data_IF_898801023497
#
_entry.id   IF_898801023497
#
_cell.length_a   1.000
_cell.length_b   1.000
_cell.length_c   1.000
_cell.angle_alpha   90.00
_cell.angle_beta   90.00
_cell.angle_gamma   90.00
#
_symmetry.space_group_name_H-M   'P 1'
#
loop_
_entity.id
_entity.type
_entity.pdbx_description
1 polymer ?
#
# COMPACT_ATOMS: atom_id res chain seq x y z
N UNK A 1 52.20 -29.49 42.71
CA UNK A 1 51.80 -27.63 42.87
C UNK A 1 51.67 -27.34 41.69
N UNK A 2 51.92 -27.52 40.62
CA UNK A 2 51.84 -27.01 38.89
C UNK A 2 51.29 -27.39 38.38
N UNK A 3 49.81 -28.28 38.81
CA UNK A 3 48.87 -29.23 38.23
C UNK A 3 47.39 -28.18 38.36
N UNK A 4 47.53 -27.80 39.36
CA UNK A 4 45.88 -26.89 40.15
C UNK A 4 45.95 -25.70 39.64
N UNK A 5 47.03 -25.03 39.12
CA UNK A 5 46.91 -23.71 38.37
C UNK A 5 45.99 -23.65 37.17
N UNK A 6 46.60 -24.54 35.89
CA UNK A 6 45.73 -24.32 34.47
C UNK A 6 44.77 -24.81 34.81
N UNK A 7 43.57 -25.16 35.17
CA UNK A 7 42.64 -25.71 35.59
C UNK A 7 41.21 -24.50 36.02
N UNK A 8 41.77 -23.33 36.60
CA UNK A 8 41.17 -22.38 36.79
C UNK A 8 41.56 -21.18 35.72
N UNK A 9 42.57 -21.20 34.71
CA UNK A 9 42.67 -20.67 33.78
C UNK A 9 42.09 -20.90 32.68
N UNK A 10 41.42 -22.10 32.14
CA UNK A 10 40.44 -22.51 31.42
C UNK A 10 39.51 -22.10 31.76
N UNK A 11 38.99 -22.50 32.82
CA UNK A 11 37.46 -21.97 33.53
C UNK A 11 37.02 -20.37 33.40
N UNK A 12 37.64 -19.79 32.99
CA UNK A 12 37.50 -18.17 33.04
C UNK A 12 37.81 -17.72 31.78
N UNK A 13 37.23 -18.85 30.73
CA UNK A 13 37.89 -17.94 29.09
C UNK A 13 36.45 -18.56 28.27
N UNK A 14 35.73 -19.30 28.96
CA UNK A 14 34.46 -19.40 28.30
C UNK A 14 32.83 -18.66 28.67
N UNK A 15 33.15 -17.39 29.23
CA UNK A 15 31.92 -16.79 29.22
C UNK A 15 31.65 -15.35 28.88
N UNK A 16 32.83 -14.84 27.73
CA UNK A 16 32.33 -13.61 26.99
C UNK A 16 30.90 -13.96 26.10
N UNK A 17 30.08 -14.45 26.97
CA UNK A 17 28.47 -13.85 25.73
C UNK A 17 28.39 -12.43 25.64
N UNK A 18 28.35 -12.17 24.74
CA UNK A 18 28.03 -10.85 23.84
C UNK A 18 27.00 -10.79 24.02
N UNK A 19 26.53 -10.30 24.84
CA UNK A 19 24.91 -9.41 24.89
C UNK A 19 24.81 -8.61 24.00
N UNK A 20 24.33 -9.21 22.68
CA UNK A 20 23.96 -8.19 21.54
C UNK A 20 23.33 -6.38 22.75
N UNK A 21 23.32 -5.77 22.34
CA UNK A 21 22.05 -4.69 22.99
C UNK A 21 20.75 -4.54 22.54
N UNK A 22 20.04 -4.11 23.28
CA UNK A 22 18.62 -4.48 22.50
C UNK A 22 18.26 -3.99 20.60
N UNK A 23 19.26 -2.78 20.63
CA UNK A 23 19.24 -2.09 19.38
C UNK A 23 20.22 -3.12 18.16
N UNK A 24 21.01 -3.57 18.71
CA UNK A 24 21.94 -4.41 17.69
C UNK A 24 20.96 -6.06 17.25
N UNK A 25 20.55 -6.34 18.48
CA UNK A 25 19.46 -7.59 18.22
C UNK A 25 18.41 -6.71 17.44
N UNK A 26 17.82 -5.62 17.23
CA UNK A 26 16.84 -5.52 16.48
C UNK A 26 17.50 -4.95 14.68
N UNK A 27 18.40 -4.39 14.92
CA UNK A 27 19.45 -4.47 13.59
C UNK A 27 19.45 -5.51 12.70
N UNK A 28 20.31 -6.31 13.65
CA UNK A 28 20.13 -7.94 13.62
C UNK A 28 19.03 -8.77 12.23
N UNK A 29 17.97 -8.60 13.34
CA UNK A 29 16.65 -9.43 12.98
C UNK A 29 16.07 -8.33 11.62
N UNK A 30 16.60 -7.21 11.99
CA UNK A 30 15.54 -5.88 10.68
C UNK A 30 16.47 -7.04 9.52
N UNK A 31 17.81 -7.20 8.96
CA UNK A 31 18.75 -7.76 7.97
C UNK A 31 18.43 -8.77 7.97
N UNK A 32 17.35 -9.85 9.22
CA UNK A 32 17.67 -11.33 8.62
C UNK A 32 16.15 -11.29 7.83
N UNK A 33 15.06 -10.50 8.22
CA UNK A 33 13.67 -10.15 7.84
C UNK A 33 14.00 -9.47 6.23
N UNK A 34 14.74 -8.22 5.96
CA UNK A 34 14.53 -8.06 5.12
C UNK A 34 15.48 -9.07 3.92
N UNK A 35 16.42 -9.84 4.06
CA UNK A 35 16.89 -10.95 3.42
C UNK A 35 15.65 -11.86 2.56
N UNK A 36 15.55 -11.99 3.46
CA UNK A 36 14.18 -12.69 3.49
C UNK A 36 13.14 -12.67 1.93
N UNK A 37 12.67 -10.96 2.31
CA UNK A 37 12.13 -10.52 0.94
C UNK A 37 13.22 -10.24 -0.22
N UNK A 38 14.08 -9.76 -0.02
CA UNK A 38 15.02 -9.48 -1.28
C UNK A 38 15.38 -10.81 -1.87
N UNK A 39 15.53 -11.91 -0.92
CA UNK A 39 16.22 -13.60 -1.78
C UNK A 39 14.91 -13.90 -2.45
N UNK A 40 13.80 -13.85 -2.27
CA UNK A 40 12.66 -14.08 -3.40
C UNK A 40 12.27 -13.04 -4.32
N UNK A 41 13.18 -12.09 -4.12
CA UNK A 41 13.05 -10.77 -5.52
C UNK A 41 11.48 -9.76 -4.66
N UNK A 42 11.05 -10.30 -3.69
CA UNK A 42 10.00 -9.28 -3.77
C UNK A 42 10.30 -7.74 -2.94
N UNK A 43 11.14 -7.96 -2.50
CA UNK A 43 11.42 -5.87 -2.34
C UNK A 43 12.59 -5.79 -2.84
N UNK A 44 12.58 -4.22 -2.96
CA UNK A 44 13.68 -3.52 -3.43
C UNK A 44 13.44 -2.08 -3.01
N UNK A 45 14.40 -1.22 -2.29
CA UNK A 45 13.97 -0.29 -2.56
C UNK A 45 14.55 0.06 -0.52
N UNK A 46 14.52 0.69 0.01
CA UNK A 46 15.09 1.58 1.51
C UNK A 46 14.22 1.25 2.77
N UNK A 47 15.34 0.92 3.86
CA UNK A 47 14.42 0.54 5.13
C UNK A 47 14.75 1.65 6.15
N UNK A 48 14.38 2.73 6.89
CA UNK A 48 15.17 3.34 7.92
C UNK A 48 14.12 3.11 9.18
N UNK A 49 15.02 3.12 10.30
CA UNK A 49 14.69 3.08 11.93
C UNK A 49 15.26 4.08 12.24
N UNK A 50 14.53 5.05 13.24
CA UNK A 50 14.67 6.07 14.20
C UNK A 50 14.19 5.55 15.39
N UNK A 51 15.15 5.61 16.69
CA UNK A 51 15.05 5.90 17.90
C UNK A 51 15.26 7.14 18.48
N UNK A 52 14.14 7.82 18.79
CA UNK A 52 14.04 9.07 19.25
C UNK A 52 14.71 9.99 18.16
N UNK A 53 15.90 11.18 18.27
CA UNK A 53 16.38 11.63 16.99
C UNK A 53 17.58 10.75 16.73
N UNK A 54 17.80 9.21 16.80
CA UNK A 54 18.49 9.23 16.08
C UNK A 54 18.36 7.82 14.95
N UNK A 55 18.91 7.84 13.94
CA UNK A 55 19.14 6.35 12.83
C UNK A 55 19.80 5.89 13.21
N UNK A 56 19.01 4.55 13.55
CA UNK A 56 19.96 2.92 14.35
C UNK A 56 20.09 1.99 13.11
N UNK A 57 19.18 2.46 11.69
CA UNK A 57 18.81 1.71 11.01
C UNK A 57 18.79 2.36 9.99
N UNK A 58 19.57 2.39 8.55
CA UNK A 58 19.53 3.10 7.13
C UNK A 58 20.17 1.91 6.23
N UNK A 59 19.38 1.36 5.40
CA UNK A 59 19.74 0.52 3.81
C UNK A 59 18.79 0.44 3.04
N UNK A 60 19.35 0.33 1.92
CA UNK A 60 18.69 0.03 0.66
C UNK A 60 19.79 -1.21 -0.14
N UNK A 61 18.27 -1.38 -0.65
CA UNK A 61 18.22 -2.67 -1.53
C UNK A 61 17.76 -3.10 -2.70
N UNK A 62 18.27 -3.99 -3.75
CA UNK A 62 18.09 -4.45 -4.81
C UNK A 62 18.31 -2.80 -5.88
N UNK A 63 17.51 -2.90 -6.96
CA UNK A 63 17.98 -1.99 -8.19
C UNK A 63 16.67 -0.82 -8.09
N UNK A 64 17.24 0.41 -8.45
CA UNK A 64 15.93 1.30 -8.12
C UNK A 64 15.73 1.78 -10.05
N UNK A 65 16.66 1.39 -11.30
CA UNK A 65 16.62 0.52 -12.23
C UNK A 65 17.01 -0.34 -12.92
N UNK A 66 16.00 -1.66 -13.25
CA UNK A 66 16.87 -2.91 -13.25
C UNK A 66 17.37 -2.78 -14.80
N UNK A 67 16.95 -2.31 -15.89
CA UNK A 67 17.41 -2.23 -17.33
C UNK A 67 18.73 -1.29 -17.22
N UNK A 68 18.43 -0.32 -16.62
CA UNK A 68 20.53 0.43 -16.63
C UNK A 68 21.07 -0.35 -15.28
N UNK A 69 20.63 -0.93 -14.40
CA UNK A 69 21.56 -1.69 -13.50
C UNK A 69 21.74 -0.56 -12.13
N UNK A 70 20.90 0.06 -12.35
CA UNK A 70 21.14 1.54 -11.09
C UNK A 70 20.61 0.88 -9.56
N UNK A 71 22.06 0.52 -8.76
CA UNK A 71 20.79 0.10 -7.08
C UNK A 71 20.37 1.47 -6.79
N UNK A 72 19.31 0.75 -5.63
CA UNK A 72 19.00 1.80 -4.72
C UNK A 72 19.80 2.92 -3.79
N UNK A 73 19.61 3.40 -3.30
CA UNK A 73 20.27 4.45 -1.87
C UNK A 73 19.45 5.14 -1.24
N UNK A 74 20.20 5.68 -0.47
CA UNK A 74 19.29 6.85 0.90
C UNK A 74 18.91 7.53 0.18
N UNK A 75 19.92 7.97 -1.11
CA UNK A 75 18.78 8.96 -2.11
C UNK A 75 17.78 9.00 -2.87
N UNK A 76 17.98 7.70 -2.92
CA UNK A 76 16.36 7.11 -4.02
C UNK A 76 15.44 7.66 -3.99
N UNK A 77 14.79 8.28 -4.45
CA UNK A 77 12.98 8.73 -4.14
C UNK A 77 12.12 7.90 -4.48
N UNK A 78 11.48 7.22 -3.82
CA UNK A 78 10.06 6.23 -4.52
C UNK A 78 8.38 6.75 -3.78
N UNK A 79 7.95 6.83 -4.93
CA UNK A 79 6.59 7.10 -4.97
C UNK A 79 5.68 6.41 -3.34
N UNK A 80 5.64 7.13 -2.91
CA UNK A 80 4.78 7.26 -1.69
C UNK A 80 3.37 7.32 -1.28
N UNK A 81 2.97 6.81 -2.49
CA UNK A 81 0.93 6.35 -2.85
C UNK A 81 0.50 7.68 -1.59
N UNK A 82 -0.70 7.08 -1.30
CA UNK A 82 -1.59 7.87 -0.15
C UNK A 82 -0.87 8.45 1.46
N UNK A 83 0.53 7.88 1.44
CA UNK A 83 1.10 9.04 2.77
C UNK A 83 1.56 9.98 2.30
N UNK A 84 1.06 10.44 1.23
CA UNK A 84 0.55 11.90 0.63
C UNK A 84 -0.36 12.09 1.83
N UNK A 85 -1.67 11.62 1.45
CA UNK A 85 -2.94 12.32 2.40
C UNK A 85 -2.26 13.10 3.80
N UNK A 86 -1.62 12.58 4.39
CA UNK A 86 -1.17 12.67 5.71
C UNK A 86 -0.84 14.64 5.20
N UNK A 87 0.49 14.37 4.13
CA UNK A 87 0.63 16.17 4.18
C UNK A 87 -0.29 16.82 3.52
N UNK A 88 -1.42 16.59 2.77
CA UNK A 88 -2.26 17.35 2.81
C UNK A 88 -3.29 17.49 3.61
N UNK A 89 -3.73 16.69 4.36
CA UNK A 89 -3.94 17.12 5.68
C UNK A 89 -3.13 17.80 6.54
N UNK A 90 -1.87 17.59 7.28
CA UNK A 90 -1.73 19.02 7.41
C UNK A 90 -1.70 20.16 7.04
N UNK A 91 -1.84 20.40 5.74
CA UNK A 91 -1.74 21.90 5.40
C UNK A 91 -3.16 22.18 5.91
N UNK A 92 -4.54 21.65 5.60
CA UNK A 92 -5.53 21.75 6.05
C UNK A 92 -5.67 22.19 7.77
N UNK A 93 -5.30 21.52 8.56
CA UNK A 93 -5.11 21.05 10.22
C UNK A 93 -4.21 22.80 10.19
N UNK A 94 -3.43 23.57 9.50
CA UNK A 94 -2.33 24.48 9.52
C UNK A 94 -3.36 25.78 9.53
N UNK A 95 -4.95 25.52 8.32
CA UNK A 95 -5.60 26.37 8.30
C UNK A 95 -6.65 26.13 9.40
N UNK A 96 -6.66 24.99 10.13
CA UNK A 96 -7.87 24.99 11.13
C UNK A 96 -6.87 25.98 12.18
N UNK A 97 -5.99 25.58 12.61
CA UNK A 97 -5.25 26.10 13.53
C UNK A 97 -5.35 27.45 13.62
N UNK A 98 -5.07 28.50 12.21
CA UNK A 98 -5.79 29.38 12.10
C UNK A 98 -6.32 30.20 12.17
N UNK A 99 -7.55 29.28 12.20
CA UNK A 99 -8.66 29.78 12.38
C UNK A 99 -9.35 30.34 10.85
N UNK A 100 -8.75 30.04 9.87
CA UNK A 100 -9.06 30.48 8.50
C UNK A 100 -10.14 29.83 7.84
N UNK A 101 -10.37 28.09 8.52
CA UNK A 101 -11.21 27.47 8.20
C UNK A 101 -11.49 26.68 9.41
N UNK A 102 -12.71 25.51 9.61
CA UNK A 102 -12.76 25.14 10.33
C UNK A 102 -13.16 23.69 10.23
N UNK A 103 -13.25 22.68 10.86
CA UNK A 103 -13.88 21.16 10.31
C UNK A 103 -15.16 21.20 10.02
N UNK A 104 -16.07 21.94 10.45
CA UNK A 104 -17.62 22.16 9.95
C UNK A 104 -17.54 23.03 9.00
N UNK A 105 -16.91 23.55 8.36
CA UNK A 105 -16.83 24.76 7.13
C UNK A 105 -17.50 23.81 6.06
N UNK A 106 -18.87 23.67 5.77
CA UNK A 106 -19.46 23.36 4.50
C UNK A 106 -18.65 23.49 3.01
N UNK A 107 -18.70 22.58 2.11
CA UNK A 107 -18.10 22.51 1.00
C UNK A 107 -18.47 24.13 -0.28
N UNK A 108 -20.02 24.64 0.11
CA UNK A 108 -20.41 25.41 -0.48
C UNK A 108 -19.96 26.94 -0.28
N UNK A 109 -19.20 26.86 0.91
CA UNK A 109 -17.91 28.39 1.44
C UNK A 109 -17.11 28.24 0.60
N UNK A 110 -16.59 27.33 0.01
CA UNK A 110 -15.27 27.58 -1.03
C UNK A 110 -15.26 28.07 -2.66
N UNK A 111 -17.12 27.64 -2.99
CA UNK A 111 -17.43 28.15 -4.21
C UNK A 111 -16.32 26.89 -5.39
N UNK A 112 -16.21 25.77 -5.62
CA UNK A 112 -15.72 24.83 -6.65
C UNK A 112 -15.95 24.33 -7.35
N UNK A 113 -17.95 25.08 -7.79
CA UNK A 113 -18.43 24.38 -8.94
C UNK A 113 -19.37 23.62 -8.50
N UNK A 114 -19.35 22.83 -7.31
CA UNK A 114 -20.74 21.75 -7.06
C UNK A 114 -21.71 22.11 -7.15
N UNK A 115 -22.73 21.32 -8.12
CA UNK A 115 -24.19 21.45 -6.48
C UNK A 115 -24.45 21.92 -5.67
N UNK A 116 -25.13 23.31 -5.33
CA UNK A 116 -25.27 23.55 -4.03
C UNK A 116 -25.33 22.52 -3.19
N UNK A 117 -26.73 21.48 -3.64
CA UNK A 117 -27.26 20.73 -2.50
C UNK A 117 -26.96 19.82 -2.45
N UNK A 118 -25.36 19.19 -3.00
CA UNK A 118 -24.37 18.60 -2.88
C UNK A 118 -23.63 19.19 -1.75
N UNK A 119 -22.60 20.47 -2.16
CA UNK A 119 -21.67 20.94 -1.63
C UNK A 119 -22.12 22.04 0.20
N UNK A 120 -23.23 21.85 -0.14
CA UNK A 120 -24.38 22.36 1.76
C UNK A 120 -24.00 20.99 2.58
N UNK A 121 -24.28 19.81 2.37
CA UNK A 121 -23.66 18.61 3.13
C UNK A 121 -22.34 18.12 3.50
N UNK A 122 -21.27 18.63 3.04
CA UNK A 122 -20.03 17.90 2.75
C UNK A 122 -19.20 18.92 3.13
N UNK A 123 -18.91 18.47 4.43
CA UNK A 123 -17.84 19.25 5.19
C UNK A 123 -16.33 19.00 5.33
N UNK A 124 -15.33 19.93 5.64
CA UNK A 124 -14.03 19.74 5.74
C UNK A 124 -13.82 18.21 6.64
N UNK A 125 -14.40 18.00 7.75
CA UNK A 125 -14.31 16.95 8.59
C UNK A 125 -14.37 15.85 7.79
N UNK A 126 -15.62 15.59 6.69
CA UNK A 126 -16.31 14.65 6.30
C UNK A 126 -15.39 14.09 4.93
N UNK A 127 -14.78 15.06 4.20
CA UNK A 127 -13.60 14.62 3.59
C UNK A 127 -12.09 14.27 4.37
N UNK A 128 -11.83 14.66 4.81
CA UNK A 128 -10.85 13.94 6.15
C UNK A 128 -10.78 13.13 6.16
N UNK A 129 -11.86 12.44 6.74
CA UNK A 129 -12.58 11.28 7.43
C UNK A 129 -12.94 10.39 6.09
N UNK A 130 -12.84 10.63 4.71
CA UNK A 130 -13.58 9.96 4.26
C UNK A 130 -15.04 9.29 4.22
N UNK A 131 -15.54 10.03 4.61
CA UNK A 131 -17.58 10.35 4.78
C UNK A 131 -17.73 11.11 3.96
N UNK A 132 -17.25 11.77 3.22
CA UNK A 132 -17.98 12.77 2.49
C UNK A 132 -19.24 12.24 1.02
N UNK A 133 -19.18 10.97 1.02
CA UNK A 133 -20.15 10.10 0.16
C UNK A 133 -19.53 10.60 -1.27
N UNK A 134 -19.02 10.68 -1.62
CA UNK A 134 -17.75 10.93 -2.80
C UNK A 134 -17.48 9.36 -3.22
N UNK A 135 -17.91 9.03 -4.69
CA UNK A 135 -16.94 8.11 -5.19
C UNK A 135 -15.49 7.72 -5.28
N UNK A 136 -14.67 6.91 -5.38
CA UNK A 136 -13.15 7.00 -5.68
C UNK A 136 -13.34 7.78 -7.29
N UNK A 137 -11.94 8.73 -7.46
CA UNK A 137 -11.78 8.88 -8.42
C UNK A 137 -11.35 7.10 -9.35
N UNK A 138 -10.75 6.79 -9.23
CA UNK A 138 -10.25 5.80 -9.63
C UNK A 138 -11.16 4.59 -10.44
N UNK A 139 -12.02 4.97 -11.46
CA UNK A 139 -12.87 4.57 -12.22
C UNK A 139 -12.47 4.23 -13.84
N UNK A 140 -13.16 3.36 -14.50
CA UNK A 140 -13.03 3.11 -16.13
C UNK A 140 -12.46 4.56 -16.20
N UNK A 141 -13.65 5.71 -16.53
CA UNK A 141 -13.20 7.05 -17.36
C UNK A 141 -11.94 7.62 -16.69
N UNK A 142 -11.78 7.59 -15.22
CA UNK A 142 -10.34 8.29 -14.90
C UNK A 142 -8.99 7.41 -15.95
N UNK A 143 -8.85 6.06 -15.56
CA UNK A 143 -8.09 5.11 -16.32
C UNK A 143 -8.10 5.28 -18.08
N UNK A 144 -9.32 6.10 -18.67
CA UNK A 144 -9.29 5.96 -20.00
C UNK A 144 -8.04 7.01 -20.11
N UNK A 145 -8.89 8.18 -19.58
CA UNK A 145 -7.46 9.67 -19.43
C UNK A 145 -6.73 10.29 -18.59
N UNK A 146 -6.35 9.21 -17.66
CA UNK A 146 -5.43 10.06 -16.69
C UNK A 146 -4.11 10.53 -16.76
N UNK A 147 -3.63 10.18 -18.01
CA UNK A 147 -2.69 10.67 -18.61
C UNK A 147 -2.52 12.07 -18.85
N UNK A 148 -3.63 12.41 -19.38
CA UNK A 148 -4.29 13.77 -19.38
C UNK A 148 -4.73 14.50 -18.60
N UNK A 149 -4.85 13.95 -16.85
CA UNK A 149 -5.11 15.09 -15.53
C UNK A 149 -3.85 15.30 -14.92
N UNK A 150 -3.62 16.21 -15.18
CA UNK A 150 -2.16 16.88 -14.71
C UNK A 150 -2.19 17.58 -13.92
N UNK A 151 -3.32 18.08 -13.34
CA UNK A 151 -3.46 19.13 -12.01
C UNK A 151 -4.75 18.60 -11.23
N UNK A 152 -5.32 19.65 -10.10
CA UNK A 152 -6.15 19.59 -9.59
C UNK A 152 -7.92 19.93 -10.34
N UNK A 153 -7.51 21.28 -11.59
CA UNK A 153 -8.51 21.41 -11.67
C UNK A 153 -8.93 20.47 -13.26
N UNK A 154 -7.94 19.63 -13.71
CA UNK A 154 -8.54 18.52 -14.67
C UNK A 154 -9.05 17.57 -13.69
N UNK A 155 -8.80 17.10 -12.98
CA UNK A 155 -9.18 16.34 -11.84
C UNK A 155 -10.95 16.30 -11.25
N UNK A 156 -10.98 17.38 -10.88
CA UNK A 156 -12.40 18.25 -10.07
C UNK A 156 -13.38 17.66 -11.29
N UNK A 157 -13.48 17.86 -12.44
CA UNK A 157 -14.81 17.54 -13.16
C UNK A 157 -15.11 16.39 -12.82
N UNK A 158 -14.38 15.24 -12.99
CA UNK A 158 -14.86 13.85 -13.15
C UNK A 158 -15.80 13.64 -12.26
N UNK A 159 -15.83 14.11 -11.09
CA UNK A 159 -16.82 13.66 -10.22
C UNK A 159 -17.74 14.91 -9.79
N UNK A 160 -17.54 15.99 -10.26
CA UNK A 160 -18.15 17.47 -9.65
C UNK A 160 -19.91 16.86 -9.84
N UNK A 161 -20.02 16.60 -10.73
CA UNK A 161 -21.78 16.44 -10.80
C UNK A 161 -22.24 14.68 -10.62
N UNK A 162 -21.28 13.90 -9.80
CA UNK A 162 -21.92 12.70 -10.22
C UNK A 162 -22.77 12.48 -8.59
N UNK A 163 -23.07 11.66 -8.92
CA UNK A 163 -24.36 11.50 -7.21
C UNK A 163 -23.50 10.93 -6.21
N UNK A 164 -23.98 11.04 -4.95
CA UNK A 164 -23.50 10.79 -3.90
C UNK A 164 -23.62 9.36 -3.59
N UNK A 165 -22.30 8.62 -3.21
CA UNK A 165 -22.61 7.06 -2.90
C UNK A 165 -23.23 6.34 -1.76
N UNK A 166 -23.19 7.81 -0.77
CA UNK A 166 -23.48 7.78 0.27
C UNK A 166 -24.18 8.78 1.19
N UNK A 167 -24.98 9.05 2.11
CA UNK A 167 -24.97 10.05 2.96
C UNK A 167 -23.62 10.74 3.34
N UNK A 168 -23.43 12.06 3.67
CA UNK A 168 -21.98 12.30 4.24
C UNK A 168 -22.17 12.06 5.24
N UNK A 169 -21.10 12.29 6.17
CA UNK A 169 -20.88 11.25 7.51
C UNK A 169 -21.27 10.42 7.83
N UNK A 170 -22.33 9.59 7.11
CA UNK A 170 -22.70 8.18 7.68
C UNK A 170 -22.01 7.35 7.48
N UNK A 171 -21.44 7.12 6.07
CA UNK A 171 -20.19 5.92 5.98
C UNK A 171 -18.84 6.18 5.59
N UNK A 172 -18.22 5.18 5.84
CA UNK A 172 -17.21 5.33 5.29
C UNK A 172 -16.50 4.51 4.21
N UNK A 173 -16.08 5.34 3.66
CA UNK A 173 -15.56 4.99 1.74
C UNK A 173 -14.40 6.20 1.46
N UNK A 174 -13.51 5.14 1.56
CA UNK A 174 -12.26 5.61 0.38
C UNK A 174 -12.07 6.29 -0.39
N UNK A 175 -12.06 7.38 -0.45
CA UNK A 175 -12.23 8.29 -1.36
C UNK A 175 -10.75 9.29 -1.82
N UNK A 176 -9.91 9.18 -2.77
CA UNK A 176 -8.93 9.44 -3.39
C UNK A 176 -9.86 11.19 -3.55
N UNK A 177 -11.00 11.44 -4.03
CA UNK A 177 -11.51 12.37 -4.80
C UNK A 177 -11.26 13.20 -3.72
N UNK A 178 -12.05 12.99 -2.58
CA UNK A 178 -11.74 13.80 -1.61
C UNK A 178 -10.76 14.59 -0.96
N UNK A 179 -9.61 13.95 -1.16
CA UNK A 179 -8.68 14.53 -1.19
C UNK A 179 -8.20 15.64 -2.07
N UNK A 180 -8.06 15.32 -3.21
CA UNK A 180 -8.08 16.34 -4.54
C UNK A 180 -8.70 17.67 -3.81
N UNK A 181 -10.40 17.56 -3.88
CA UNK A 181 -11.13 18.59 -3.04
C UNK A 181 -11.05 19.48 -1.93
N UNK A 182 -9.63 18.60 -0.89
CA UNK A 182 -9.09 19.42 0.02
C UNK A 182 -7.81 20.29 -0.50
N UNK A 183 -7.67 19.39 -1.67
CA UNK A 183 -6.00 20.33 -2.63
C UNK A 183 -6.77 21.95 -3.03
N UNK A 184 -8.03 21.57 -4.07
CA UNK A 184 -8.62 22.93 -4.31
C UNK A 184 -9.14 23.89 -3.65
N UNK A 185 -9.84 23.44 -2.30
CA UNK A 185 -10.14 24.11 -0.99
C UNK A 185 -8.28 25.31 -0.88
N UNK A 186 -7.41 24.20 -0.06
CA UNK A 186 -6.16 24.92 0.00
C UNK A 186 -5.33 26.22 -1.34
N UNK A 187 -5.97 25.79 -2.46
CA UNK A 187 -5.39 26.45 -3.66
C UNK A 187 -6.60 28.16 -3.98
N UNK A 188 -7.54 27.77 -3.38
CA UNK A 188 -8.07 28.53 -3.85
C UNK A 188 -8.51 29.47 -2.34
N UNK A 189 -7.90 29.27 -1.34
CA UNK A 189 -7.62 29.93 0.01
C UNK A 189 -6.32 30.76 -0.20
N UNK A 190 -4.98 29.60 -0.71
CA UNK A 190 -3.97 30.49 -0.95
C UNK A 190 -3.80 31.40 -2.16
N UNK A 191 -4.67 31.01 -2.85
CA UNK A 191 -4.35 31.51 -4.60
C UNK A 191 -2.78 31.50 -5.08
N UNK A 192 -2.27 30.41 -4.65
CA UNK A 192 -0.69 29.61 -4.79
C UNK A 192 -1.55 28.03 -5.60
N UNK A 193 -0.83 27.53 -6.31
CA UNK A 193 -0.63 26.05 -6.90
C UNK A 193 -0.21 25.31 -5.16
N UNK A 194 -0.79 23.88 -5.57
CA UNK A 194 -0.57 22.91 -4.40
C UNK A 194 0.53 22.41 -3.97
N UNK A 195 1.57 22.80 -5.49
CA UNK A 195 3.24 22.64 -5.18
C UNK A 195 3.74 23.56 -4.34
N UNK A 196 3.26 25.05 -4.60
CA UNK A 196 4.11 26.20 -3.84
C UNK A 196 3.85 25.93 -2.37
N UNK A 197 2.39 25.98 -1.53
CA UNK A 197 1.58 25.82 -0.94
C UNK A 197 2.26 24.71 -0.27
N UNK A 198 2.82 23.18 -0.65
CA UNK A 198 3.15 22.34 0.03
C UNK A 198 4.47 22.47 0.59
N UNK A 199 5.42 22.90 -0.62
CA UNK A 199 6.84 23.54 -0.48
C UNK A 199 6.67 24.28 0.73
N UNK A 200 6.25 25.48 0.95
CA UNK A 200 6.78 26.47 1.48
C UNK A 200 5.87 26.34 2.88
N UNK A 201 4.80 25.50 2.93
CA UNK A 201 4.36 24.89 4.54
C UNK A 201 4.61 23.76 5.24
N UNK A 202 5.33 23.04 4.29
CA UNK A 202 6.03 21.74 5.00
C UNK A 202 7.20 21.57 4.37
N UNK A 203 7.63 21.16 3.17
CA UNK A 203 9.11 20.44 2.63
C UNK A 203 10.16 21.35 3.40
N UNK A 204 9.96 22.56 2.94
CA UNK A 204 10.82 23.64 3.26
C UNK A 204 10.66 23.65 4.91
N UNK A 205 9.81 23.82 5.59
CA UNK A 205 10.06 24.19 7.14
C UNK A 205 11.07 23.18 7.84
N UNK A 206 10.36 21.72 7.57
CA UNK A 206 11.41 20.45 7.72
C UNK A 206 12.62 20.12 7.03
N UNK A 207 12.66 21.06 6.07
CA UNK A 207 14.30 20.44 5.31
C UNK A 207 13.94 19.33 4.49
N UNK A 208 13.04 18.68 4.03
CA UNK A 208 12.68 17.52 3.52
C UNK A 208 13.11 18.18 1.67
N UNK A 209 14.63 17.99 1.52
CA UNK A 209 14.59 18.54 0.63
C UNK A 209 14.74 17.16 -0.36
N UNK A 210 14.72 16.53 -0.60
CA UNK A 210 14.52 14.98 -1.16
C UNK A 210 13.23 14.53 -1.47
N UNK A 211 11.87 15.18 -0.85
CA UNK A 211 10.72 15.25 -1.36
C UNK A 211 10.25 16.15 -2.10
N UNK A 212 9.46 15.26 -3.03
CA UNK A 212 9.10 15.88 -4.28
C UNK A 212 7.72 16.01 -4.29
N UNK A 213 6.84 16.79 -4.88
CA UNK A 213 5.32 17.60 -5.17
C UNK A 213 5.86 17.90 -6.46
N UNK A 214 6.03 16.90 -7.58
CA UNK A 214 6.27 17.07 -9.05
C UNK A 214 6.08 16.28 -10.09
N UNK A 215 6.17 16.33 -11.38
CA UNK A 215 5.75 15.27 -12.66
C UNK A 215 6.74 14.50 -12.77
N UNK A 216 6.13 13.29 -12.88
CA UNK A 216 7.45 12.47 -12.83
C UNK A 216 8.66 12.88 -13.41
N UNK A 217 8.53 13.19 -14.97
CA UNK A 217 9.78 13.34 -15.67
C UNK A 217 10.58 14.55 -14.80
N UNK A 218 10.41 15.27 -13.76
CA UNK A 218 10.74 16.47 -13.63
C UNK A 218 11.23 15.56 -11.75
N UNK A 219 11.33 14.62 -11.39
CA UNK A 219 12.06 14.09 -10.00
C UNK A 219 13.37 13.31 -10.72
N UNK A 220 14.32 13.58 -10.60
CA UNK A 220 15.73 13.21 -10.11
C UNK A 220 16.00 11.98 -9.57
N UNK A 221 17.02 10.72 -9.51
CA UNK A 221 17.51 10.07 -8.67
C UNK A 221 15.91 9.48 -8.34
N UNK A 222 14.95 8.89 -9.23
CA UNK A 222 14.01 8.62 -9.03
C UNK A 222 13.64 6.91 -8.92
N UNK A 223 13.30 5.88 -8.42
CA UNK A 223 13.13 4.33 -8.43
C UNK A 223 12.14 4.57 -9.84
N UNK A 224 12.43 3.69 -10.61
CA UNK A 224 11.29 3.08 -11.29
C UNK A 224 10.43 2.02 -10.78
N UNK A 225 9.06 1.84 -10.95
CA UNK A 225 8.24 1.08 -10.65
C UNK A 225 7.90 -0.19 -10.86
N UNK A 226 8.21 -1.29 -9.89
CA UNK A 226 7.83 -2.67 -10.84
C UNK A 226 6.86 -3.65 -10.16
N UNK A 227 5.94 -3.93 -10.88
CA UNK A 227 5.00 -4.60 -10.59
C UNK A 227 5.24 -6.21 -10.79
N UNK A 228 4.93 -7.25 -9.79
CA UNK A 228 4.68 -8.41 -10.39
C UNK A 228 3.32 -8.61 -10.97
N UNK A 229 3.66 -9.09 -12.17
CA UNK A 229 2.23 -9.84 -13.06
C UNK A 229 1.74 -11.35 -12.84
N UNK A 230 0.62 -11.43 -12.57
CA UNK A 230 0.66 -12.92 -12.24
C UNK A 230 1.47 -14.11 -11.87
N UNK A 231 2.15 -13.70 -13.34
CA UNK A 231 3.22 -15.22 -13.79
C UNK A 231 4.29 -14.68 -12.98
N UNK A 232 4.81 -13.91 -12.31
CA UNK A 232 6.04 -13.61 -11.50
C UNK A 232 6.84 -13.02 -12.14
N UNK A 233 6.33 -12.22 -13.06
CA UNK A 233 7.67 -11.39 -14.20
C UNK A 233 7.17 -10.07 -13.47
N UNK A 234 8.29 -8.79 -13.47
CA UNK A 234 8.46 -8.17 -12.66
C UNK A 234 8.23 -7.05 -14.22
N UNK A 235 7.23 -6.48 -14.32
CA UNK A 235 6.79 -5.06 -15.25
C UNK A 235 6.94 -3.59 -15.05
N UNK A 236 7.30 -3.59 -15.49
CA UNK A 236 7.69 -2.08 -15.54
C UNK A 236 6.18 -1.16 -15.34
N UNK A 237 5.69 -0.07 -14.60
CA UNK A 237 4.63 0.47 -14.43
C UNK A 237 4.40 2.22 -14.59
N UNK A 238 6.33 2.25 -14.48
CA UNK A 238 6.86 3.70 -14.28
C UNK A 238 5.63 4.93 -15.04
N UNK A 239 5.52 4.29 -16.46
CA UNK A 239 4.76 5.11 -17.05
C UNK A 239 3.36 5.24 -17.18
N UNK A 240 2.77 3.89 -16.70
CA UNK A 240 1.62 3.97 -16.12
C UNK A 240 0.92 4.26 -15.11
N UNK A 241 1.96 5.43 -14.43
CA UNK A 241 1.50 5.80 -12.91
C UNK A 241 0.71 7.42 -13.27
N UNK A 242 -0.16 7.67 -12.51
CA UNK A 242 -1.17 8.33 -12.79
C UNK A 242 -0.08 10.05 -12.38
N UNK A 243 -0.64 10.85 -12.38
CA UNK A 243 0.01 12.43 -12.28
C UNK A 243 0.02 12.89 -10.88
N UNK A 244 1.24 13.69 -10.11
CA UNK A 244 0.78 13.87 -8.75
C UNK A 244 -0.30 14.80 -8.42
N UNK A 245 -0.95 13.96 -7.31
CA UNK A 245 -2.24 15.57 -6.86
C UNK A 245 -2.09 15.12 -5.26
N UNK A 246 -3.01 15.83 -4.63
CA UNK A 246 -2.97 15.87 -3.01
C UNK A 246 -3.15 14.94 -2.62
N UNK A 247 -4.20 13.76 -3.28
CA UNK A 247 -4.24 12.64 -2.90
C UNK A 247 -3.33 11.60 -2.70
N UNK A 248 -2.18 11.39 -3.57
CA UNK A 248 -1.10 10.34 -3.83
C UNK A 248 -0.09 11.02 -5.03
N UNK A 249 1.04 10.05 -5.21
CA UNK A 249 1.80 10.48 -6.57
C UNK A 249 3.04 10.71 -5.95
N UNK A 250 2.95 11.78 -4.49
CA UNK A 250 5.03 12.23 -4.15
C UNK A 250 5.73 11.16 -3.96
N UNK A 251 6.89 11.68 -4.53
CA UNK A 251 8.22 11.37 -4.36
C UNK A 251 9.09 11.71 -2.89
N UNK A 252 9.52 10.75 -1.87
CA UNK A 252 10.38 11.10 -0.75
C UNK A 252 11.43 9.70 -0.78
N UNK A 253 12.32 10.23 0.32
CA UNK A 253 13.22 8.86 0.39
C UNK A 253 12.40 8.49 2.15
N UNK A 254 13.10 7.29 2.50
CA UNK A 254 12.45 6.88 3.83
C UNK A 254 13.15 7.94 4.68
N UNK A 255 14.42 8.97 4.57
CA UNK A 255 14.92 9.63 5.86
C UNK A 255 13.88 11.07 5.70
N UNK A 256 13.56 11.43 4.74
CA UNK A 256 12.91 12.63 4.59
C UNK A 256 11.07 12.36 5.33
N UNK A 257 10.58 11.46 5.18
CA UNK A 257 9.44 10.94 5.83
C UNK A 257 9.60 10.60 7.18
N UNK A 258 10.67 10.16 7.55
CA UNK A 258 11.40 10.21 8.89
C UNK A 258 11.02 11.75 9.68
N UNK A 259 11.76 12.68 9.22
CA UNK A 259 12.25 13.73 9.50
C UNK A 259 10.30 14.55 9.51
N UNK A 260 9.48 14.34 8.22
CA UNK A 260 7.89 14.50 8.43
C UNK A 260 7.62 14.18 9.50
N UNK A 261 7.45 12.54 9.54
CA UNK A 261 6.60 12.36 10.74
C UNK A 261 7.28 12.86 12.04
N UNK A 262 8.81 13.08 12.12
CA UNK A 262 9.40 13.79 13.78
C UNK A 262 9.05 15.08 14.13
N UNK A 263 8.94 15.78 12.93
CA UNK A 263 8.23 17.25 12.87
C UNK A 263 6.87 17.20 13.30
N UNK A 264 6.11 16.55 12.53
CA UNK A 264 4.41 16.09 12.78
C UNK A 264 4.38 15.77 14.26
N UNK A 265 4.60 14.89 15.17
CA UNK A 265 4.51 14.48 15.84
C UNK A 265 5.02 15.14 17.22
N UNK A 266 6.37 15.15 17.17
CA UNK A 266 7.22 15.42 18.42
C UNK A 266 7.79 17.19 18.88
N UNK A 267 7.17 17.42 17.53
CA UNK A 267 7.67 19.23 17.74
C UNK A 267 6.05 20.09 17.02
N UNK A 268 6.38 21.38 17.25
CA UNK A 268 5.40 22.34 17.01
C UNK A 268 5.42 23.25 15.82
N UNK A 269 6.21 22.48 14.86
CA UNK A 269 6.76 23.09 13.98
C UNK A 269 5.94 23.12 12.45
N UNK A 270 5.09 22.16 12.67
CA UNK A 270 3.87 22.17 11.79
C UNK A 270 2.54 21.97 12.71
N UNK A 271 2.68 21.69 12.94
CA UNK A 271 1.05 21.59 14.21
C UNK A 271 1.29 21.85 15.53
N UNK A 272 0.35 22.62 15.84
CA UNK A 272 0.05 22.60 17.61
C UNK A 272 -0.52 21.66 18.19
N UNK A 273 0.07 21.66 19.36
CA UNK A 273 -0.74 20.24 20.26
C UNK A 273 -2.29 19.85 19.99
N UNK A 274 -3.04 20.61 19.78
CA UNK A 274 -4.64 20.94 19.81
C UNK A 274 -4.54 20.07 18.28
N UNK A 275 -4.10 20.23 17.53
CA UNK A 275 -4.31 19.93 15.59
C UNK A 275 -4.06 18.86 15.61
N UNK A 276 -2.76 18.15 16.25
CA UNK A 276 -2.45 17.32 16.35
C UNK A 276 -2.93 16.26 17.15
N UNK A 277 -3.62 15.99 17.84
CA UNK A 277 -4.82 15.56 19.21
C UNK A 277 -6.34 15.58 18.18
N UNK A 278 -6.25 16.35 17.06
CA UNK A 278 -7.53 16.05 16.92
C UNK A 278 -7.18 15.30 15.46
N UNK A 279 -6.18 15.33 14.98
CA UNK A 279 -5.53 14.67 14.08
C UNK A 279 -5.79 12.98 14.47
N UNK A 280 -4.86 12.88 15.75
CA UNK A 280 -4.58 11.12 16.01
C UNK A 280 -5.91 10.79 16.35
N UNK A 281 -7.20 12.07 16.75
CA UNK A 281 -8.75 10.76 17.13
C UNK A 281 -9.45 10.92 16.15
N UNK A 282 -9.00 11.05 14.75
CA UNK A 282 -9.58 11.43 13.43
C UNK A 282 -10.67 12.12 13.40
N UNK A 283 -10.39 13.38 13.98
CA UNK A 283 -10.98 14.47 13.60
C UNK A 283 -12.04 14.84 14.09
N UNK A 284 -12.02 14.06 15.56
CA UNK A 284 -13.29 14.40 16.53
C UNK A 284 -13.19 15.30 17.25
N UNK A 285 -14.50 16.00 18.14
CA UNK A 285 -14.57 16.89 18.32
C UNK A 285 -13.73 17.01 20.04
N UNK A 286 -14.52 15.78 20.37
CA UNK A 286 -14.11 15.54 21.95
C UNK A 286 -12.58 14.98 21.38
N UNK A 287 -11.52 15.40 22.39
CA UNK A 287 -10.36 14.89 22.68
C UNK A 287 -9.33 14.79 23.61
N UNK A 288 -8.53 13.75 23.66
CA UNK A 288 -7.50 13.54 24.69
C UNK A 288 -6.31 14.72 24.38
N UNK A 289 -5.80 15.10 25.86
CA UNK A 289 -4.49 16.25 25.53
C UNK A 289 -3.52 15.24 24.84
N UNK A 290 -3.19 16.06 23.72
CA UNK A 290 -1.98 15.06 22.90
C UNK A 290 -1.03 14.76 23.81
N UNK A 291 -0.35 15.29 24.73
CA UNK A 291 0.67 14.31 25.70
C UNK A 291 -0.06 12.67 26.39
N UNK A 292 -1.32 13.11 26.79
CA UNK A 292 -2.14 11.67 26.78
C UNK A 292 -1.55 10.47 25.52
N UNK A 293 -1.71 10.95 24.82
CA UNK A 293 -0.95 9.70 23.17
C UNK A 293 -0.18 9.08 23.02
N UNK A 294 0.83 10.66 23.60
CA UNK A 294 1.91 10.66 23.79
C UNK A 294 2.30 8.97 24.68
N UNK A 295 2.23 9.41 25.91
CA UNK A 295 2.49 8.42 26.85
C UNK A 295 1.84 7.67 26.91
N UNK A 296 0.37 7.18 26.10
CA UNK A 296 -0.27 5.45 25.71
C UNK A 296 1.06 4.70 25.43
N UNK A 297 1.06 3.24 26.18
CA UNK A 297 1.73 2.53 25.43
C UNK A 297 0.80 1.63 24.19
N UNK A 298 -0.19 2.07 24.36
CA UNK A 298 -0.82 1.48 22.81
C UNK A 298 -0.94 2.32 21.98
N UNK A 299 -0.50 3.79 21.61
CA UNK A 299 -0.65 4.74 20.65
C UNK A 299 0.83 3.99 19.32
N UNK A 300 -0.27 4.08 18.61
CA UNK A 300 0.16 3.75 17.12
C UNK A 300 0.28 4.71 16.26
N UNK A 301 1.21 5.29 15.86
CA UNK A 301 0.96 5.72 14.30
C UNK A 301 1.04 5.20 13.04
N UNK A 302 0.05 5.23 11.96
CA UNK A 302 0.69 3.83 10.86
C UNK A 302 0.31 4.96 9.80
N UNK A 303 0.83 4.87 8.40
CA UNK A 303 0.72 5.24 7.36
C UNK A 303 1.19 4.56 6.05
N UNK A 304 0.12 4.28 5.42
CA UNK A 304 0.39 3.21 3.95
C UNK A 304 -0.17 4.12 2.80
N UNK A 305 1.12 3.73 1.46
CA UNK A 305 0.50 4.12 0.43
C UNK A 305 1.07 2.89 -0.82
N UNK A 306 0.36 2.87 -1.41
CA UNK A 306 0.27 1.50 -2.11
C UNK A 306 -0.04 1.94 -3.86
N UNK A 307 0.34 1.01 -5.23
CA UNK A 307 0.36 1.29 -6.56
C UNK A 307 0.31 0.02 -6.98
N UNK A 308 0.57 -0.38 -8.26
CA UNK A 308 1.34 -1.06 -9.29
C UNK A 308 2.75 -0.82 -9.27
N UNK A 309 3.67 -1.75 -8.79
CA UNK A 309 4.94 -1.48 -8.58
C UNK A 309 5.33 0.09 -7.23
N UNK A 310 4.00 0.04 -6.07
CA UNK A 310 4.48 1.05 -5.46
C UNK A 310 4.60 0.91 -3.98
N UNK A 311 5.00 0.60 -2.91
CA UNK A 311 4.98 0.12 -1.39
C UNK A 311 5.68 1.27 -0.77
N UNK A 312 4.72 1.74 0.44
CA UNK A 312 4.87 2.66 1.38
C UNK A 312 4.59 2.48 2.45
N UNK A 313 5.15 2.36 3.88
CA UNK A 313 5.09 2.14 4.87
C UNK A 313 5.96 2.74 6.24
N UNK A 314 5.06 3.21 6.97
CA UNK A 314 5.32 4.04 8.27
C UNK A 314 4.97 3.74 9.41
N UNK A 315 5.43 2.99 10.50
CA UNK A 315 4.93 2.28 11.31
C UNK A 315 5.17 3.25 12.51
N UNK A 316 5.12 3.37 13.57
CA UNK A 316 5.35 4.24 14.68
C UNK A 316 5.05 3.48 16.28
N UNK A 317 5.42 3.18 17.04
CA UNK A 317 5.62 2.75 18.41
C UNK A 317 5.83 4.66 18.88
N UNK A 318 4.54 5.51 19.57
CA UNK A 318 4.68 6.74 19.71
C UNK A 318 5.91 6.90 20.97
N UNK A 319 5.26 6.16 22.61
CA UNK A 319 6.00 6.55 23.55
C UNK A 319 7.52 5.88 23.24
N UNK A 320 7.72 5.05 22.55
CA UNK A 320 9.00 4.36 22.42
C UNK A 320 9.94 5.48 21.26
N UNK A 321 9.42 6.47 20.90
CA UNK A 321 9.78 7.06 19.45
C UNK A 321 10.39 6.10 18.87
N UNK A 322 9.97 4.95 18.63
CA UNK A 322 10.23 3.97 17.24
C UNK A 322 9.33 4.48 16.27
N UNK A 323 10.28 4.71 15.20
CA UNK A 323 9.74 5.04 13.88
C UNK A 323 10.63 3.58 12.32
N UNK A 324 9.82 3.28 11.94
CA UNK A 324 9.95 2.17 10.86
C UNK A 324 9.65 2.41 9.79
N UNK A 325 10.08 2.88 8.84
CA UNK A 325 9.86 2.99 7.67
C UNK A 325 10.45 2.65 6.45
N UNK A 326 9.41 1.52 5.67
CA UNK A 326 9.89 0.92 4.14
C UNK A 326 9.47 1.95 3.23
N UNK A 327 10.36 1.97 2.15
CA UNK A 327 9.95 2.54 0.67
C UNK A 327 10.36 1.18 -0.35
N UNK A 328 9.33 0.91 -0.79
CA UNK A 328 9.88 -0.07 -2.37
C UNK A 328 9.02 0.37 -3.54
N UNK A 329 10.08 0.28 -4.60
CA UNK A 329 9.96 0.32 -5.84
C UNK A 329 9.34 -0.94 -6.41
N UNK A 330 8.96 -1.99 -5.73
CA UNK A 330 7.89 -2.86 -6.04
C UNK A 330 6.56 -3.02 -5.44
N UNK A 331 5.78 -4.78 -5.60
CA UNK A 331 4.95 -4.55 -5.57
C UNK A 331 4.14 -3.70 -4.05
N UNK A 332 2.50 -3.43 -4.14
CA UNK A 332 2.17 -2.85 -2.66
C UNK A 332 2.32 -4.03 -1.64
N UNK A 333 2.28 -3.62 -0.58
CA UNK A 333 1.95 -4.14 0.84
C UNK A 333 3.78 -4.82 1.07
N UNK A 334 4.48 -4.97 0.62
CA UNK A 334 5.63 -5.58 0.93
C UNK A 334 6.15 -4.32 1.78
N UNK A 335 5.97 -3.50 1.95
CA UNK A 335 6.65 -2.17 2.73
C UNK A 335 6.27 -2.54 4.60
N UNK A 336 4.61 -2.22 4.30
CA UNK A 336 3.83 -2.79 5.35
C UNK A 336 4.33 -4.19 6.31
N UNK A 337 4.48 -5.22 5.44
CA UNK A 337 4.80 -6.26 5.93
C UNK A 337 6.46 -6.23 6.48
N UNK A 338 7.15 -5.66 5.82
CA UNK A 338 8.21 -5.28 6.56
C UNK A 338 8.73 -4.75 7.82
N UNK A 339 7.61 -3.70 7.73
CA UNK A 339 7.27 -2.51 9.03
C UNK A 339 6.80 -3.52 9.81
N UNK A 340 5.88 -4.18 9.54
CA UNK A 340 5.25 -4.77 10.89
C UNK A 340 5.64 -5.52 11.31
N UNK A 341 7.13 -6.45 10.49
CA UNK A 341 7.59 -7.72 11.69
C UNK A 341 8.61 -7.15 12.08
N UNK A 342 9.22 -6.13 11.82
CA UNK A 342 10.17 -5.18 12.60
C UNK A 342 9.66 -4.47 13.60
N UNK A 343 8.48 -4.25 13.66
CA UNK A 343 7.44 -3.68 15.23
C UNK A 343 7.24 -5.15 15.82
N UNK A 344 7.04 -6.09 15.11
CA UNK A 344 6.99 -7.28 16.21
C UNK A 344 8.38 -7.75 16.84
N UNK A 345 9.12 -7.77 15.91
CA UNK A 345 10.75 -7.74 16.77
C UNK A 345 10.93 -6.99 18.08
N UNK A 346 10.82 -5.84 17.75
CA UNK A 346 10.76 -4.82 18.99
C UNK A 346 10.01 -4.87 20.20
N UNK A 347 8.69 -5.53 20.21
CA UNK A 347 8.15 -5.78 20.53
C UNK A 347 8.06 -7.74 21.18
N UNK A 348 9.42 -8.21 20.93
CA UNK A 348 9.53 -9.33 21.56
C UNK A 348 8.36 -10.76 20.95
N UNK A 349 7.65 -10.05 19.99
CA UNK A 349 6.61 -11.06 19.11
C UNK A 349 7.16 -11.54 18.76
N UNK A 350 6.64 -13.31 18.15
CA UNK A 350 6.90 -14.07 16.86
C UNK A 350 6.35 -13.47 15.59
N UNK A 351 7.23 -13.60 14.78
CA UNK A 351 6.76 -12.94 13.60
C UNK A 351 6.78 -14.20 12.13
N UNK A 352 5.64 -14.11 11.53
CA UNK A 352 5.16 -15.03 10.31
C UNK A 352 6.45 -15.02 9.23
N UNK A 353 7.01 -16.40 9.35
CA UNK A 353 7.98 -16.61 7.79
C UNK A 353 7.41 -15.33 7.00
N UNK A 354 8.35 -14.84 6.06
CA UNK A 354 7.88 -14.66 4.67
C UNK A 354 7.22 -15.61 3.88
N UNK A 355 5.53 -15.15 3.52
CA UNK A 355 5.53 -16.13 2.55
C UNK A 355 5.22 -14.98 0.68
N UNK A 356 5.28 -15.75 -0.09
CA UNK A 356 4.87 -14.76 -1.14
C UNK A 356 3.98 -14.25 -1.59
N UNK A 357 3.74 -13.60 -2.23
CA UNK A 357 1.67 -13.92 -3.04
C UNK A 357 1.72 -15.43 -3.63
N UNK A 358 0.04 -15.38 -3.30
CA UNK A 358 -0.22 -16.54 -3.52
C UNK A 358 -0.19 -17.50 -4.82
N UNK A 359 -0.34 -16.10 -5.72
CA UNK A 359 -0.14 -16.61 -7.18
C UNK A 359 1.57 -16.64 -7.28
N UNK A 360 2.24 -16.10 -7.24
CA UNK A 360 3.67 -16.00 -7.55
C UNK A 360 4.03 -17.28 -6.98
N UNK A 361 3.60 -18.20 -5.73
CA UNK A 361 3.83 -19.40 -5.10
C UNK A 361 3.45 -20.17 -6.40
N UNK A 362 1.84 -20.18 -6.28
CA UNK A 362 1.20 -21.08 -7.42
C UNK A 362 2.03 -21.32 -9.02
N UNK A 363 2.61 -20.11 -9.12
CA UNK A 363 3.54 -19.89 -10.33
C UNK A 363 4.67 -20.79 -9.89
N UNK A 364 4.91 -20.83 -9.45
CA UNK A 364 6.59 -22.00 -9.11
C UNK A 364 6.40 -22.70 -8.63
N UNK A 365 5.32 -23.11 -8.26
CA UNK A 365 4.70 -24.97 -7.67
C UNK A 365 4.38 -25.41 -9.27
N UNK A 366 4.02 -24.63 -10.04
CA UNK A 366 3.24 -25.01 -11.52
C UNK A 366 4.60 -25.11 -12.45
N UNK A 367 5.61 -24.66 -12.23
CA UNK A 367 6.61 -24.56 -13.19
C UNK A 367 8.04 -25.77 -12.80
N UNK A 368 7.74 -25.89 -11.53
CA UNK A 368 8.49 -26.42 -11.09
C UNK A 368 7.89 -28.24 -10.86
N UNK A 369 6.98 -28.73 -10.80
CA UNK A 369 6.02 -29.87 -10.60
C UNK A 369 4.84 -30.04 -11.62
N UNK A 370 4.90 -29.00 -12.42
CA UNK A 370 3.65 -29.16 -13.79
C UNK A 370 2.35 -29.56 -13.47
N UNK A 371 1.08 -29.27 -14.51
CA UNK A 371 0.08 -29.18 -13.98
C UNK A 371 -0.43 -30.11 -13.52
N UNK A 372 -0.17 -31.80 -13.72
CA UNK A 372 -1.00 -32.84 -13.31
C UNK A 372 -0.87 -32.31 -12.25
N UNK A 373 0.19 -32.69 -11.56
CA UNK A 373 1.07 -32.43 -10.02
C UNK A 373 0.14 -30.95 -8.91
N UNK A 374 -0.13 -29.95 -9.65
CA UNK A 374 -0.98 -28.80 -9.80
C UNK A 374 -2.24 -29.66 -9.01
N UNK A 375 -2.64 -29.88 -10.09
CA UNK A 375 -4.42 -30.34 -9.82
C UNK A 375 -4.56 -30.91 -8.84
N UNK A 376 -3.50 -31.86 -8.41
CA UNK A 376 -3.71 -33.04 -7.25
C UNK A 376 -3.77 -32.45 -5.76
N UNK A 377 -2.40 -31.85 -6.09
CA UNK A 377 -1.59 -31.53 -4.52
C UNK A 377 -1.97 -30.17 -4.29
N UNK A 378 -2.39 -29.12 -5.02
CA UNK A 378 -2.27 -27.35 -4.96
C UNK A 378 -2.80 -27.35 -3.66
N UNK A 379 -3.74 -27.82 -3.20
CA UNK A 379 -4.85 -27.60 -1.70
C UNK A 379 -3.44 -27.96 -0.44
N UNK A 380 -3.00 -28.99 -0.69
CA UNK A 380 -2.17 -29.61 0.50
C UNK A 380 -0.94 -28.82 0.38
N UNK A 381 -0.19 -28.48 -0.97
CA UNK A 381 0.87 -27.28 -1.00
C UNK A 381 0.75 -25.76 -0.78
N UNK A 382 -0.08 -25.17 -0.62
CA UNK A 382 -0.85 -24.15 -0.23
C UNK A 382 -0.72 -24.44 1.36
N UNK A 383 -1.47 -25.25 2.02
CA UNK A 383 -1.59 -25.00 3.20
C UNK A 383 -0.16 -25.25 3.97
N UNK A 384 1.06 -26.42 3.79
CA UNK A 384 2.27 -26.76 4.32
C UNK A 384 2.78 -25.12 4.00
N UNK A 385 2.49 -24.55 2.98
CA UNK A 385 3.34 -23.47 2.60
C UNK A 385 2.91 -22.11 3.66
N UNK A 386 1.32 -22.56 4.61
CA UNK A 386 1.15 -21.58 5.16
C UNK A 386 -0.03 -20.69 4.69
N UNK A 387 -1.14 -20.81 3.75
CA UNK A 387 -1.74 -20.27 3.38
C UNK A 387 -3.14 -20.62 3.78
N UNK A 388 -3.91 -20.33 4.63
CA UNK A 388 -4.56 -21.11 5.58
C UNK A 388 -6.18 -20.20 5.03
N UNK A 389 -5.70 -18.97 4.92
CA UNK A 389 -7.08 -18.06 4.44
C UNK A 389 -6.91 -17.46 3.34
N UNK A 390 -7.36 -17.72 2.53
CA UNK A 390 -7.20 -17.18 1.21
C UNK A 390 -8.70 -17.44 0.08
N UNK A 391 -9.29 -16.53 -0.55
CA UNK A 391 -10.17 -16.58 -1.94
C UNK A 391 -9.96 -17.27 -2.77
N UNK A 392 -11.03 -18.03 -3.77
CA UNK A 392 -10.48 -18.48 -5.34
C UNK A 392 -9.43 -16.99 -6.55
N UNK A 393 -10.10 -15.61 -6.03
CA UNK A 393 -9.06 -14.87 -6.81
C UNK A 393 -7.92 -15.12 -7.14
N UNK A 394 -6.82 -15.12 -5.69
CA UNK A 394 -5.30 -15.19 -6.80
C UNK A 394 -4.71 -16.07 -7.71
N UNK A 395 -5.94 -17.47 -7.73
CA UNK A 395 -5.32 -18.71 -8.67
C UNK A 395 -6.81 -18.01 -9.97
N UNK A 396 -7.60 -17.82 -9.66
CA UNK A 396 -8.45 -17.07 -11.12
C UNK A 396 -7.65 -16.32 -11.90
N UNK A 397 -6.70 -15.17 -11.52
CA UNK A 397 -5.82 -13.85 -12.15
C UNK A 397 -4.61 -14.52 -12.55
N UNK A 398 -4.02 -15.76 -11.52
CA UNK A 398 -2.86 -16.64 -12.56
C UNK A 398 -3.99 -17.48 -13.59
N UNK A 399 -4.45 -17.87 -14.08
CA UNK A 399 -5.36 -19.09 -15.11
C UNK A 399 -5.80 -18.00 -16.40
N UNK A 400 -6.36 -16.85 -15.60
CA UNK A 400 -6.65 -15.68 -17.06
C UNK A 400 -4.95 -15.16 -17.31
N UNK A 401 -3.61 -14.72 -16.73
CA UNK A 401 -2.68 -14.29 -16.92
C UNK A 401 -2.33 -15.62 -17.96
N UNK A 402 -1.88 -16.85 -17.57
CA UNK A 402 -1.91 -18.03 -18.60
C UNK A 402 -2.47 -18.19 -19.83
N UNK A 403 -3.69 -17.83 -19.92
CA UNK A 403 -4.59 -17.66 -21.18
C UNK A 403 -3.98 -16.46 -21.58
N UNK A 404 -3.67 -14.99 -21.40
CA UNK A 404 -3.30 -14.08 -22.38
C UNK A 404 -1.56 -14.90 -22.64
N UNK A 405 -1.22 -15.26 -21.87
CA UNK A 405 0.46 -15.56 -22.41
C UNK A 405 0.16 -16.76 -23.74
N UNK A 406 -0.78 -17.57 -23.64
CA UNK A 406 -1.07 -18.59 -24.59
C UNK A 406 -0.77 -19.90 -24.21
N UNK A 407 -0.51 -19.78 -22.70
CA UNK A 407 -0.31 -21.12 -21.84
C UNK A 407 -1.52 -21.38 -21.64
N UNK A 408 -2.43 -22.32 -21.83
CA UNK A 408 -3.74 -23.00 -22.05
C UNK A 408 -4.38 -24.00 -21.05
N UNK A 409 -3.45 -24.89 -21.38
CA UNK A 409 -3.19 -25.91 -20.78
C UNK A 409 -2.73 -26.10 -19.45
N UNK A 410 -2.04 -24.83 -18.95
CA UNK A 410 -1.27 -24.53 -17.87
C UNK A 410 -2.67 -23.74 -16.67
N UNK A 411 -3.35 -22.90 -17.41
CA UNK A 411 -4.79 -22.48 -17.28
C UNK A 411 -5.37 -23.05 -16.93
N UNK A 412 -5.80 -24.00 -17.48
CA UNK A 412 -6.68 -25.55 -16.98
C UNK A 412 -6.44 -26.18 -16.32
N UNK A 413 -4.92 -26.17 -15.87
CA UNK A 413 -5.06 -27.15 -14.53
C UNK A 413 -4.94 -26.46 -13.51
N UNK A 414 -4.51 -24.70 -13.38
CA UNK A 414 -4.85 -23.86 -12.16
C UNK A 414 -6.54 -23.72 -12.10
N UNK A 415 -7.31 -23.38 -12.95
CA UNK A 415 -8.70 -23.84 -12.80
C UNK A 415 -9.25 -24.79 -12.49
N UNK A 416 -8.71 -26.21 -13.01
CA UNK A 416 -9.37 -27.23 -12.03
C UNK A 416 -8.83 -27.27 -10.72
N UNK A 417 -7.55 -27.15 -10.13
CA UNK A 417 -7.50 -26.78 -8.96
C UNK A 417 -7.96 -26.02 -7.98
N UNK A 418 -8.30 -24.83 -9.02
CA UNK A 418 -9.46 -23.62 -8.01
C UNK A 418 -10.68 -24.31 -7.96
N UNK A 419 -11.10 -25.53 -8.65
CA UNK A 419 -12.38 -25.28 -8.39
C UNK A 419 -12.84 -26.87 -7.14
N UNK A 420 -11.49 -27.06 -7.25
CA UNK A 420 -11.32 -28.56 -6.59
C UNK A 420 -11.32 -27.98 -4.73
N UNK A 421 -10.06 -26.54 -4.66
CA UNK A 421 -10.16 -25.73 -3.45
C UNK A 421 -11.29 -25.13 -3.02
N UNK A 422 -12.44 -24.75 -4.28
CA UNK A 422 -13.06 -23.38 -3.37
C UNK A 422 -14.62 -24.27 -4.69
N UNK A 423 -15.20 -25.43 -4.06
CA UNK A 423 -16.26 -25.90 -4.92
C UNK A 423 -17.47 -25.34 -4.50
N UNK A 424 -18.01 -24.17 -3.79
CA UNK A 424 -18.73 -23.40 -3.58
C UNK A 424 -18.84 -21.86 -4.64
N UNK A 425 -17.76 -21.78 -4.58
CA UNK A 425 -17.69 -20.68 -5.56
C UNK A 425 -17.93 -20.69 -7.35
N UNK A 426 -19.13 -20.30 -7.72
CA UNK A 426 -19.15 -20.31 -9.33
C UNK A 426 -17.90 -19.61 -10.03
N UNK A 427 -18.04 -18.48 -9.59
CA UNK A 427 -16.91 -18.02 -10.66
C UNK A 427 -15.64 -18.73 -10.76
N UNK A 428 -15.38 -19.57 -9.81
CA UNK A 428 -14.17 -21.09 -10.42
C UNK A 428 -14.57 -21.98 -11.11
N UNK A 429 -15.73 -22.15 -11.41
CA UNK A 429 -16.40 -23.38 -12.67
C UNK A 429 -16.33 -22.55 -13.97
N UNK A 430 -17.42 -20.86 -13.55
CA UNK A 430 -17.43 -19.85 -14.72
C UNK A 430 -15.84 -19.80 -15.89
N UNK A 431 -14.70 -19.58 -14.95
CA UNK A 431 -13.57 -19.14 -15.17
C UNK A 431 -12.80 -20.36 -16.06
N UNK A 432 -13.52 -22.26 -15.37
CA UNK A 432 -12.93 -23.07 -16.15
C UNK A 432 -13.31 -23.71 -17.06
N UNK A 433 -14.95 -22.96 -17.31
CA UNK A 433 -15.41 -23.40 -18.94
C UNK A 433 -15.14 -22.68 -19.82
N UNK A 434 -14.62 -21.32 -19.27
CA UNK A 434 -14.25 -20.53 -20.25
C UNK A 434 -12.85 -20.47 -21.06
N UNK A 435 -11.91 -21.35 -19.53
CA UNK A 435 -10.78 -21.84 -20.43
C UNK A 435 -10.72 -22.93 -21.50
N UNK A 436 -12.17 -24.16 -20.67
CA UNK A 436 -12.07 -24.86 -21.98
C UNK A 436 -12.78 -24.54 -23.52
N UNK A 437 -13.67 -23.22 -23.30
CA UNK A 437 -14.68 -23.03 -24.32
C UNK A 437 -13.00 -22.31 -25.43
N UNK A 438 -12.58 -22.07 -24.84
CA UNK A 438 -10.76 -21.40 -25.39
C UNK A 438 -9.96 -22.56 -26.48
N UNK A 439 -10.17 -23.50 -25.03
CA UNK A 439 -9.71 -25.01 -25.87
C UNK A 439 -10.29 -25.38 -26.86
N UNK A 440 -11.79 -25.21 -27.16
CA UNK A 440 -12.44 -25.95 -28.41
C UNK A 440 -13.02 -27.11 -27.72
N UNK A 441 -13.13 -27.14 -26.45
CA UNK A 441 -13.78 -28.38 -25.98
C UNK A 441 -15.07 -28.28 -24.86
N UNK A 442 -16.05 -27.41 -25.99
CA UNK A 442 -17.39 -27.15 -25.94
C UNK A 442 -18.30 -28.08 -24.99
N UNK A 443 -18.25 -29.53 -24.67
CA UNK A 443 -19.00 -30.07 -23.75
C UNK A 443 -18.69 -30.08 -22.64
N UNK A 444 -17.42 -30.07 -22.14
CA UNK A 444 -16.50 -29.84 -20.90
C UNK A 444 -17.09 -27.89 -20.42
N UNK A 445 -16.73 -27.27 -21.58
CA UNK A 445 -17.20 -26.07 -21.47
C UNK A 445 -19.19 -25.59 -20.61
N UNK A 446 -19.49 -25.84 -21.50
CA UNK A 446 -21.23 -26.41 -21.22
C UNK A 446 -21.35 -26.91 -19.70
N UNK A 447 -20.71 -28.16 -19.38
CA UNK A 447 -20.83 -28.56 -18.24
C UNK A 447 -20.40 -27.37 -16.98
N UNK A 448 -19.15 -27.16 -17.47
CA UNK A 448 -18.37 -26.33 -16.01
C UNK A 448 -19.59 -24.60 -16.06
N UNK A 449 -20.05 -24.04 -17.22
CA UNK A 449 -21.11 -23.21 -17.09
C UNK A 449 -22.49 -23.35 -16.35
N UNK A 450 -22.95 -24.56 -16.71
CA UNK A 450 -23.84 -25.28 -15.81
C UNK A 450 -23.68 -25.26 -14.55
N UNK A 451 -22.57 -25.94 -14.07
CA UNK A 451 -21.97 -25.69 -12.71
C UNK A 451 -22.09 -24.93 -12.16
N UNK A 452 -21.57 -23.77 -12.76
CA UNK A 452 -21.23 -22.28 -12.44
C UNK A 452 -23.02 -21.98 -11.58
N UNK A 453 -24.16 -22.10 -13.01
CA UNK A 453 -25.30 -21.78 -12.46
C UNK A 453 -26.34 -22.38 -11.67
N UNK A 454 -25.46 -23.66 -11.54
CA UNK A 454 -26.18 -24.19 -10.27
C UNK A 454 -26.02 -24.35 -8.78
N UNK A 455 -24.90 -22.99 -8.65
CA UNK A 455 -24.41 -22.77 -7.90
C UNK A 455 -24.45 -21.11 -7.73
N UNK A 456 -25.67 -20.63 -8.53
CA UNK A 456 -25.66 -19.09 -8.73
C UNK A 456 -26.49 -19.02 -9.99
N UNK A 457 -27.61 -19.13 -9.50
CA UNK A 457 -28.42 -18.95 -11.02
C UNK A 457 -28.62 -17.55 -11.85
N UNK A 458 -28.26 -17.04 -11.43
CA UNK A 458 -28.36 -15.06 -11.59
C UNK A 458 -26.73 -14.73 -12.17
N UNK A 459 -25.54 -16.05 -12.28
CA UNK A 459 -24.40 -15.97 -12.80
C UNK A 459 -24.75 -15.22 -14.41
N UNK A 460 -24.81 -14.36 -14.70
CA UNK A 460 -24.91 -13.57 -15.88
C UNK A 460 -23.98 -14.06 -17.61
N UNK A 461 -22.66 -14.05 -16.98
CA UNK A 461 -21.55 -14.60 -17.74
C UNK A 461 -21.90 -16.45 -18.21
N UNK A 462 -22.08 -17.34 -17.40
CA UNK A 462 -22.75 -18.37 -17.65
C UNK A 462 -23.74 -18.38 -18.48
N UNK A 463 -24.87 -17.94 -18.29
CA UNK A 463 -25.96 -17.50 -18.76
C UNK A 463 -25.79 -17.52 -20.07
N UNK A 464 -25.14 -16.22 -20.44
CA UNK A 464 -25.09 -16.20 -21.83
C UNK A 464 -24.06 -16.64 -22.56
N UNK A 465 -22.89 -17.74 -22.07
CA UNK A 465 -21.96 -18.43 -22.48
C UNK A 465 -22.83 -19.78 -23.10
N UNK A 466 -23.74 -20.75 -22.71
CA UNK A 466 -24.58 -21.54 -23.00
C UNK A 466 -25.32 -21.27 -24.20
N UNK A 467 -26.02 -19.70 -24.00
CA UNK A 467 -26.86 -19.67 -25.38
C UNK A 467 -25.86 -19.25 -26.46
N UNK A 468 -24.88 -18.99 -26.45
CA UNK A 468 -24.18 -18.67 -27.47
C UNK A 468 -23.16 -20.53 -27.75
N UNK A 469 -22.90 -21.07 -27.16
CA UNK A 469 -22.40 -22.39 -27.41
C UNK A 469 -23.95 -23.08 -27.73
N UNK A 470 -24.80 -23.23 -27.67
CA UNK A 470 -25.82 -24.02 -28.31
C UNK A 470 -26.39 -23.06 -29.51
N UNK A 471 -25.99 -22.61 -30.03
CA UNK A 471 -26.14 -21.98 -31.11
C UNK A 471 -25.04 -22.94 -32.19
#
# INVERSE_FOLDING_TARGET
MKILQIKSLIALLCLITYHLSADELLISKTDEIIKQYTDVGWFSGSVVIFKGDNVIYDKSFGYADIEKKIINTSATKVRIGSINKHFTATLVMQKIQTGEISLDDKLVKFELGFPKQIAKKITIRHLLQHRSGFADIFNNEYFETYRSLININDKLPLLIDKPLISEPGKEYNYSNYGYIVLGAILEKLEKKSFQLIINENVLNVIKADNTKYALTENVIEKARSYHFNPLGEKIDKTDSLENITPDGGMYSTAYDLALFYSKLLYSNKLLNDQSKAMMSNGYKESIKPWSEFLDSDTARWRAYGGGPGVSAAVELLIKDKLMVIALANTDDVVAERITQRVIEVYQKKQYKKVMLPLGLFATKLLEEKGGIYFVDNAKHELLQAGYNNYGARPLNKLGFALIENNQLNQAISIFIANTKIFPKEPNTFDSLAFAYEKAGHKNKAILNYQKALSLDSDFESAQQAILRLNQ
#
